data_IF_489419783056
#
_entry.id   IF_489419783056
#
_cell.length_a   1.000
_cell.length_b   1.000
_cell.length_c   1.000
_cell.angle_alpha   90.00
_cell.angle_beta   90.00
_cell.angle_gamma   90.00
#
_symmetry.space_group_name_H-M   'P 1'
#
loop_
_entity.id
_entity.type
_entity.pdbx_description
1 polymer ?
#
# COMPACT_ATOMS: atom_id res chain seq x y z
N UNK A 1 6.90 -5.13 8.59
CA UNK A 1 7.02 -4.77 7.41
C UNK A 1 8.11 -3.88 6.82
N UNK A 2 8.67 -4.74 5.52
CA UNK A 2 9.12 -3.46 5.13
C UNK A 2 8.56 -2.44 3.63
N UNK A 3 9.16 -1.31 3.86
CA UNK A 3 9.05 -0.30 2.73
C UNK A 3 8.39 -0.65 1.55
N UNK A 4 9.45 -1.91 1.04
CA UNK A 4 8.82 -2.39 -0.42
C UNK A 4 7.69 -3.03 -0.09
N UNK A 5 7.12 -3.99 0.86
CA UNK A 5 6.22 -4.99 1.10
C UNK A 5 5.00 -4.08 1.40
N UNK A 6 5.13 -2.95 2.23
CA UNK A 6 4.03 -1.80 2.30
C UNK A 6 3.74 -1.10 0.43
N UNK A 7 4.47 -0.79 0.21
CA UNK A 7 4.18 -0.27 -1.14
C UNK A 7 3.52 -1.45 -2.53
N UNK A 8 3.81 -2.79 -2.25
CA UNK A 8 2.96 -3.92 -2.61
C UNK A 8 2.06 -4.27 -2.51
N UNK A 9 1.80 -4.23 -1.62
CA UNK A 9 0.54 -3.89 -1.04
C UNK A 9 -0.69 -2.88 -1.25
N UNK A 10 -0.14 -1.89 -0.91
CA UNK A 10 -0.71 -0.48 -1.05
C UNK A 10 -1.24 -0.70 -3.01
N UNK A 11 -0.10 -1.09 -3.64
CA UNK A 11 -0.12 -1.24 -5.32
C UNK A 11 -1.18 -2.21 -5.54
N UNK A 12 -1.32 -3.46 -5.00
CA UNK A 12 -2.14 -4.46 -5.30
C UNK A 12 -3.52 -3.95 -5.08
N UNK A 13 -4.45 -3.30 -3.98
CA UNK A 13 -5.83 -2.72 -3.57
C UNK A 13 -5.48 -2.17 -4.88
N UNK A 14 -5.02 -1.08 -5.43
CA UNK A 14 -5.41 -0.49 -6.60
C UNK A 14 -5.20 -1.46 -7.59
N UNK A 15 -4.86 -2.53 -7.72
CA UNK A 15 -5.29 -3.18 -9.41
C UNK A 15 -6.22 -4.49 -9.07
N UNK A 16 -6.66 -4.91 -9.93
CA UNK A 16 -7.19 -6.42 -10.29
C UNK A 16 -5.74 -7.92 -9.71
N UNK A 17 -4.93 -7.64 -10.14
CA UNK A 17 -3.82 -7.95 -10.90
C UNK A 17 -2.27 -7.16 -11.60
N UNK A 18 -1.14 -7.20 -10.99
CA UNK A 18 -0.16 -6.52 -11.48
C UNK A 18 0.96 -7.75 -11.35
N UNK A 19 2.16 -7.57 -12.78
CA UNK A 19 3.54 -8.91 -12.81
C UNK A 19 4.54 -7.54 -11.74
N UNK A 20 5.22 -8.42 -10.83
CA UNK A 20 6.19 -7.52 -10.57
C UNK A 20 7.75 -7.35 -11.27
N UNK A 21 8.34 -6.54 -10.53
CA UNK A 21 9.57 -6.01 -11.41
C UNK A 21 10.28 -6.81 -10.79
N UNK A 22 11.50 -6.62 -11.77
CA UNK A 22 12.94 -7.57 -11.31
C UNK A 22 13.45 -6.88 -9.42
N UNK A 23 13.02 -8.29 -9.07
CA UNK A 23 13.43 -7.59 -7.27
C UNK A 23 12.26 -7.52 -5.96
N UNK A 24 11.31 -7.23 -6.98
CA UNK A 24 9.96 -7.79 -5.91
C UNK A 24 9.46 -8.97 -5.65
N UNK A 25 9.73 -9.82 -7.01
CA UNK A 25 9.42 -11.41 -6.40
C UNK A 25 9.64 -11.74 -5.57
N UNK A 26 11.15 -11.64 -4.73
CA UNK A 26 11.26 -11.77 -3.29
C UNK A 26 10.98 -11.56 -2.29
N UNK A 27 9.98 -10.18 -1.70
CA UNK A 27 8.86 -9.35 -1.84
C UNK A 27 7.83 -10.32 -1.26
N UNK A 28 7.57 -10.50 -2.72
CA UNK A 28 6.30 -11.17 -2.99
C UNK A 28 6.11 -12.31 -2.39
N UNK A 29 7.42 -13.09 -2.66
CA UNK A 29 7.57 -15.03 -2.26
C UNK A 29 7.53 -14.68 -0.57
N UNK A 30 7.86 -13.71 -0.04
CA UNK A 30 8.60 -13.02 1.69
C UNK A 30 7.32 -13.06 2.38
N UNK A 31 6.09 -12.36 1.66
CA UNK A 31 4.58 -12.11 2.08
C UNK A 31 3.97 -13.16 1.70
N UNK A 32 3.86 -13.86 0.82
CA UNK A 32 2.68 -15.19 0.80
C UNK A 32 3.15 -16.18 1.73
N UNK A 33 4.93 -16.47 2.34
CA UNK A 33 4.86 -17.56 2.84
C UNK A 33 4.26 -16.28 4.79
N UNK A 34 4.15 -15.87 4.76
CA UNK A 34 3.67 -14.97 5.70
C UNK A 34 2.09 -15.02 5.57
N UNK A 35 1.38 -15.56 4.65
CA UNK A 35 -0.04 -15.77 4.43
C UNK A 35 -1.10 -14.42 3.82
N UNK A 36 0.04 -12.54 3.59
CA UNK A 36 -0.56 -11.92 3.45
C UNK A 36 -0.82 -11.93 1.90
N UNK A 37 -0.26 -12.60 1.39
CA UNK A 37 -0.96 -13.15 -0.32
C UNK A 37 -0.94 -14.39 -0.40
N UNK A 38 -1.81 -14.94 -1.74
CA UNK A 38 -2.05 -16.12 -1.99
C UNK A 38 -1.13 -16.67 -3.26
N UNK A 39 -0.89 -16.38 -3.77
CA UNK A 39 0.01 -16.21 -5.11
C UNK A 39 1.23 -14.93 -4.83
N UNK A 40 2.79 -16.36 -5.84
CA UNK A 40 3.94 -16.08 -5.18
C UNK A 40 4.77 -14.95 -6.88
N UNK A 41 3.67 -15.10 -7.67
CA UNK A 41 4.29 -14.65 -8.80
C UNK A 41 3.42 -13.49 -9.16
N UNK A 42 2.44 -12.76 -8.74
CA UNK A 42 1.50 -11.59 -9.21
C UNK A 42 1.22 -11.83 -7.83
N UNK A 43 0.41 -9.99 -7.93
CA UNK A 43 -0.41 -9.81 -6.79
C UNK A 43 -1.41 -7.92 -6.94
N UNK A 44 -2.52 -8.45 -6.47
CA UNK A 44 -3.63 -7.65 -6.83
C UNK A 44 -4.69 -7.83 -5.70
N UNK A 45 -5.83 -7.03 -5.84
CA UNK A 45 -6.87 -6.79 -5.19
C UNK A 45 -7.04 -8.38 -4.73
N UNK A 46 -7.66 -9.53 -5.41
CA UNK A 46 -8.29 -10.49 -5.34
C UNK A 46 -7.07 -11.59 -4.33
N UNK A 47 -5.93 -11.09 -4.56
CA UNK A 47 -4.43 -12.08 -4.14
C UNK A 47 -4.80 -11.89 -2.65
N UNK A 48 -4.74 -10.46 -2.43
CA UNK A 48 -4.21 -9.79 -1.09
C UNK A 48 -5.72 -10.75 0.27
N UNK A 49 -5.27 -11.21 0.94
CA UNK A 49 -5.50 -11.61 1.88
C UNK A 49 -5.99 -11.18 3.13
N UNK A 50 -7.18 -11.01 4.16
CA UNK A 50 -7.37 -10.62 4.90
C UNK A 50 -6.53 -10.24 6.27
N UNK A 51 -5.28 -11.19 6.45
CA UNK A 51 -4.21 -11.19 7.30
C UNK A 51 -3.46 -10.03 6.51
N UNK A 52 -3.18 -9.90 4.91
CA UNK A 52 -2.24 -8.90 4.62
C UNK A 52 -2.83 -7.55 4.44
N UNK A 53 -4.12 -7.66 4.56
CA UNK A 53 -4.88 -6.27 4.96
C UNK A 53 -4.86 -5.62 6.72
N UNK A 54 -4.79 -6.77 7.39
CA UNK A 54 -4.27 -6.60 8.75
C UNK A 54 -3.20 -6.50 8.92
N UNK A 55 -1.70 -6.81 8.63
CA UNK A 55 -0.94 -6.41 8.40
C UNK A 55 -0.31 -5.05 7.60
N UNK A 56 -1.18 -4.24 6.82
CA UNK A 56 -1.28 -3.60 5.90
C UNK A 56 -1.69 -2.31 7.10
N UNK A 57 -2.75 -2.30 7.69
CA UNK A 57 -3.27 -1.86 8.82
C UNK A 57 -2.38 -1.51 10.14
N UNK A 58 -1.97 -2.42 10.45
CA UNK A 58 -0.84 -2.25 11.30
C UNK A 58 0.63 -1.74 11.48
N UNK A 59 1.19 -1.58 10.51
CA UNK A 59 2.20 -0.85 9.60
C UNK A 59 1.77 0.50 9.27
N UNK A 60 0.85 0.94 9.36
CA UNK A 60 0.14 2.08 8.95
C UNK A 60 -0.24 3.30 9.99
N UNK A 61 0.15 4.75 9.41
CA UNK A 61 -0.69 5.75 10.61
C UNK A 61 -2.17 5.56 10.08
N UNK A 62 -3.07 5.77 10.92
CA UNK A 62 -4.55 6.08 10.96
C UNK A 62 -5.16 6.91 9.81
N UNK A 63 -3.98 7.56 9.33
CA UNK A 63 -4.11 8.36 7.56
C UNK A 63 -2.58 8.86 7.88
N UNK A 64 -2.20 8.78 6.22
CA UNK A 64 -1.43 8.78 5.81
C UNK A 64 -1.04 9.34 4.40
N UNK A 65 -0.51 9.93 3.55
CA UNK A 65 -0.13 10.70 2.59
C UNK A 65 1.33 9.24 2.36
N UNK A 66 1.19 8.72 1.24
CA UNK A 66 1.67 7.47 1.30
C UNK A 66 2.23 7.62 -0.57
N UNK A 67 3.57 7.74 -0.72
CA UNK A 67 4.06 7.34 -1.79
C UNK A 67 4.21 6.15 -2.76
N UNK A 68 3.32 5.60 -3.55
CA UNK A 68 3.20 4.04 -4.08
C UNK A 68 3.96 4.55 -5.76
N UNK A 69 5.15 4.35 -6.15
CA UNK A 69 5.27 4.69 -7.71
C UNK A 69 5.63 5.94 -7.54
N UNK A 70 5.22 6.89 -8.38
CA UNK A 70 4.88 7.83 -9.20
C UNK A 70 3.58 8.50 -8.58
N UNK A 71 3.08 7.68 -7.87
CA UNK A 71 2.16 8.57 -7.03
C UNK A 71 1.75 8.54 -5.50
N UNK A 72 1.20 9.42 -5.35
CA UNK A 72 0.65 9.89 -3.86
C UNK A 72 -0.85 9.66 -3.39
N UNK A 73 -0.73 8.55 -2.90
CA UNK A 73 -2.14 8.58 -2.14
C UNK A 73 -2.51 8.54 -0.71
N UNK A 74 -3.60 8.90 -0.33
CA UNK A 74 -4.05 9.19 1.13
C UNK A 74 -4.89 7.33 1.05
N UNK A 75 -4.07 7.68 2.36
CA UNK A 75 -4.51 6.29 3.12
C UNK A 75 -5.00 6.51 4.12
N UNK A 76 -6.03 5.62 4.80
CA UNK A 76 -6.98 5.51 5.69
C UNK A 76 -6.70 4.03 6.48
N UNK A 77 -6.00 3.78 7.34
CA UNK A 77 -5.69 2.60 8.34
C UNK A 77 -5.01 1.31 6.64
N UNK A 78 -3.62 1.71 6.12
CA UNK A 78 -3.38 1.38 5.34
C UNK A 78 -3.87 1.16 3.91
N UNK A 79 -5.06 1.60 4.18
CA UNK A 79 -5.86 0.93 2.19
C UNK A 79 -5.85 2.51 1.92
N UNK A 80 -6.10 2.35 0.53
CA UNK A 80 -5.84 3.66 -0.62
C UNK A 80 -7.20 4.00 -0.94
N UNK A 81 -7.55 5.20 -0.58
CA UNK A 81 -9.18 5.46 -0.70
C UNK A 81 -8.96 6.63 -1.79
N UNK A 82 -8.21 7.93 -1.86
CA UNK A 82 -7.69 8.56 -3.18
C UNK A 82 -6.18 8.62 -3.79
N UNK A 83 -5.65 9.47 -4.82
CA UNK A 83 -4.89 10.04 -5.75
C UNK A 83 -4.95 11.44 -5.05
N UNK A 84 -3.68 11.84 -4.41
CA UNK A 84 -3.34 13.36 -4.25
C UNK A 84 -3.03 13.61 -5.85
N UNK A 85 -3.87 15.01 -5.79
CA UNK A 85 -2.93 15.35 -6.85
C UNK A 85 -2.21 16.13 -7.20
N UNK A 86 -1.28 15.95 -7.97
CA UNK A 86 0.04 16.59 -8.72
C UNK A 86 0.17 17.96 -7.70
N UNK A 87 1.56 18.39 -6.81
CA UNK A 87 1.36 19.56 -6.44
C UNK A 87 0.66 19.69 -5.26
N UNK A 88 -0.39 19.20 -5.19
CA UNK A 88 -1.42 19.48 -3.38
C UNK A 88 -1.12 18.50 -2.58
N UNK A 89 0.62 17.59 -2.09
CA UNK A 89 1.17 17.07 -1.66
C UNK A 89 1.24 17.71 -0.26
N UNK A 90 1.76 18.92 -0.08
CA UNK A 90 1.62 19.66 0.93
C UNK A 90 0.73 20.13 1.92
N UNK A 91 0.02 21.27 0.85
CA UNK A 91 -1.46 21.40 1.35
C UNK A 91 -2.27 20.36 1.98
N UNK A 92 -2.31 18.87 1.31
CA UNK A 92 -2.85 17.73 1.77
C UNK A 92 -1.93 17.96 3.48
N UNK A 93 -0.81 17.50 3.38
CA UNK A 93 0.19 17.55 4.62
C UNK A 93 -0.16 18.52 5.85
N UNK A 94 -0.52 19.37 5.35
CA UNK A 94 -0.91 20.78 5.76
C UNK A 94 -2.25 20.58 6.95
N UNK A 95 -3.39 20.31 5.93
CA UNK A 95 -4.78 19.93 6.42
C UNK A 95 -4.83 18.66 7.03
N UNK A 96 -4.47 17.63 7.29
CA UNK A 96 -3.84 16.66 8.13
C UNK A 96 -3.32 16.86 9.52
N UNK A 97 -2.57 17.84 9.58
CA UNK A 97 -2.02 17.87 10.95
C UNK A 97 -2.81 19.00 11.55
N UNK A 98 -3.36 20.46 10.46
CA UNK A 98 -4.58 20.61 11.36
C UNK A 98 -5.58 20.34 12.00
N UNK A 99 -6.11 18.97 11.58
CA UNK A 99 -7.16 18.39 12.26
C UNK A 99 -7.24 17.78 13.34
N UNK A 100 -5.68 17.60 13.37
CA UNK A 100 -5.47 16.99 14.72
C UNK A 100 -5.53 15.55 14.38
N UNK A 101 -5.96 14.92 13.85
CA UNK A 101 -6.23 13.28 13.20
C UNK A 101 -4.76 12.37 13.66
#
# INVERSE_FOLDING_TARGET
MTPRQKELLVRALLTNRFYPQAGEYASIKAMQRRGWTTEAWSIGRETVTLEGIAALEANSKPIEIFQANFRHLLLIKGQPVAEVLPGQRQKMEKLLADTGL
#
